data_IF_088647587396
#
_entry.id   IF_088647587396
#
_cell.length_a   1.000
_cell.length_b   1.000
_cell.length_c   1.000
_cell.angle_alpha   90.00
_cell.angle_beta   90.00
_cell.angle_gamma   90.00
#
_symmetry.space_group_name_H-M   'P 1'
#
loop_
_entity.id
_entity.type
_entity.pdbx_description
1 polymer ?
#
# COMPACT_ATOMS: atom_id res chain seq x y z
N UNK A 1 38.50 -12.13 5.24
CA UNK A 1 37.05 -12.13 4.58
C UNK A 1 36.37 -10.84 5.10
N UNK A 2 36.49 -10.09 4.16
CA UNK A 2 36.68 -8.45 4.86
C UNK A 2 34.60 -8.07 5.40
N UNK A 3 35.12 -6.91 6.57
CA UNK A 3 34.29 -6.13 7.27
C UNK A 3 33.66 -5.45 6.26
N UNK A 4 31.97 -5.16 6.06
CA UNK A 4 32.13 -3.94 5.72
C UNK A 4 30.22 -3.68 6.52
N UNK A 5 30.55 -3.54 7.91
CA UNK A 5 29.15 -3.07 8.71
C UNK A 5 29.09 -1.71 8.79
N UNK A 6 30.23 -0.84 8.02
CA UNK A 6 29.98 0.73 7.75
C UNK A 6 29.80 1.38 6.54
N UNK A 7 29.53 1.08 5.61
CA UNK A 7 28.94 1.96 4.58
C UNK A 7 27.91 2.12 4.98
N UNK A 8 27.16 3.59 5.12
CA UNK A 8 25.65 4.30 5.32
C UNK A 8 25.33 3.82 4.59
N UNK A 9 24.37 2.54 4.56
CA UNK A 9 23.07 2.64 3.73
C UNK A 9 22.31 3.87 3.59
N UNK A 10 22.30 4.00 2.67
CA UNK A 10 20.76 5.24 2.16
C UNK A 10 19.79 4.34 3.05
N UNK A 11 18.83 4.87 4.63
CA UNK A 11 18.00 4.15 4.91
C UNK A 11 16.95 4.06 3.59
N UNK A 12 17.06 2.50 2.87
CA UNK A 12 16.39 2.33 1.90
C UNK A 12 14.96 2.79 2.04
N UNK A 13 14.64 3.66 2.12
CA UNK A 13 12.47 3.72 2.54
C UNK A 13 11.98 2.90 2.41
N UNK A 14 11.51 1.58 2.97
CA UNK A 14 10.97 0.35 2.25
C UNK A 14 9.32 0.72 1.43
N UNK A 15 9.27 1.58 0.59
CA UNK A 15 8.23 1.44 -0.02
C UNK A 15 6.81 0.80 0.82
N UNK A 16 6.53 1.39 1.06
CA UNK A 16 5.17 0.60 1.91
C UNK A 16 4.61 0.16 0.78
N UNK A 17 4.23 -1.28 0.88
CA UNK A 17 3.22 -1.78 0.32
C UNK A 17 1.67 -1.46 0.42
N UNK A 18 1.20 -0.80 1.47
CA UNK A 18 -0.22 -0.67 2.17
C UNK A 18 -0.53 1.14 1.54
N UNK A 19 -1.37 1.15 0.79
CA UNK A 19 -1.66 2.50 0.63
C UNK A 19 -3.56 2.85 0.75
N UNK A 20 -4.12 3.68 1.05
CA UNK A 20 -5.18 4.24 1.81
C UNK A 20 -5.65 5.05 -0.35
N UNK A 21 -6.81 4.86 -0.66
CA UNK A 21 -7.29 5.54 -2.23
C UNK A 21 -9.04 5.44 -1.57
N UNK A 22 -9.35 6.86 -2.45
CA UNK A 22 -10.90 7.25 -2.08
C UNK A 22 -11.71 6.65 -3.07
N UNK A 23 -11.42 5.60 -3.98
CA UNK A 23 -12.71 4.97 -4.90
C UNK A 23 -12.83 3.55 -4.30
N UNK A 24 -14.04 2.84 -4.36
CA UNK A 24 -14.83 1.78 -3.99
C UNK A 24 -13.49 0.67 -4.66
N UNK A 25 -14.16 -0.56 -4.25
CA UNK A 25 -13.16 -1.70 -3.67
C UNK A 25 -12.88 -2.62 -5.30
N UNK A 26 -14.74 -2.27 -5.88
CA UNK A 26 -14.64 -2.73 -7.25
C UNK A 26 -13.68 -2.33 -8.22
N UNK A 27 -13.31 -0.98 -8.18
CA UNK A 27 -12.72 -0.02 -9.16
C UNK A 27 -11.04 -0.30 -8.33
N UNK A 28 -10.74 -0.36 -7.31
CA UNK A 28 -9.40 -1.03 -6.92
C UNK A 28 -9.16 -2.26 -7.49
N UNK A 29 -9.49 -3.32 -7.06
CA UNK A 29 -9.48 -4.61 -7.79
C UNK A 29 -9.49 -4.79 -9.28
N UNK A 30 -10.69 -3.71 -10.03
CA UNK A 30 -9.69 -4.03 -11.47
C UNK A 30 -8.82 -3.04 -11.89
N UNK A 31 -8.48 -2.07 -11.57
CA UNK A 31 -7.34 -1.29 -11.52
C UNK A 31 -5.76 -2.34 -11.07
N UNK A 32 -5.73 -2.81 -9.89
CA UNK A 32 -5.14 -4.24 -9.84
C UNK A 32 -4.79 -5.24 -10.42
N UNK A 33 -5.91 -5.85 -11.13
CA UNK A 33 -5.95 -6.95 -12.21
C UNK A 33 -5.32 -6.14 -13.62
N UNK A 34 -5.69 -4.69 -13.76
CA UNK A 34 -5.30 -4.33 -15.16
C UNK A 34 -3.75 -3.87 -15.37
N UNK A 35 -3.23 -3.66 -14.18
CA UNK A 35 -1.73 -3.41 -14.07
C UNK A 35 -0.87 -4.67 -13.45
N UNK A 36 -1.25 -6.01 -13.38
CA UNK A 36 -0.91 -7.03 -12.95
C UNK A 36 -0.60 -7.37 -11.46
N UNK A 37 -0.70 -6.31 -10.50
CA UNK A 37 -1.01 -6.01 -9.35
C UNK A 37 -1.29 -7.10 -8.04
N UNK A 38 -0.44 -8.12 -7.30
CA UNK A 38 -1.19 -8.94 -6.94
C UNK A 38 -1.10 -7.96 -5.42
N UNK A 39 -2.70 -8.23 -4.62
CA UNK A 39 -3.49 -7.92 -3.83
C UNK A 39 -3.13 -8.81 -2.46
N UNK A 40 -2.67 -8.72 -1.71
CA UNK A 40 -2.59 -9.47 -0.41
C UNK A 40 -3.74 -8.88 0.65
N UNK A 41 -3.98 -7.94 0.55
CA UNK A 41 -5.16 -7.47 1.31
C UNK A 41 -6.06 -6.27 0.85
N UNK A 42 -7.60 -6.67 0.51
CA UNK A 42 -8.47 -5.12 0.45
C UNK A 42 -9.73 -5.51 1.48
N UNK A 43 -9.80 -4.01 2.02
CA UNK A 43 -11.03 -3.61 2.79
C UNK A 43 -11.47 -2.29 2.32
N UNK A 44 -12.77 -2.12 2.33
CA UNK A 44 -13.39 -0.86 2.10
C UNK A 44 -13.28 0.19 3.70
N UNK A 45 -13.31 1.25 3.39
CA UNK A 45 -12.80 1.92 4.80
C UNK A 45 -14.13 2.75 5.55
N UNK A 46 -14.18 2.76 6.77
CA UNK A 46 -15.62 3.64 6.94
C UNK A 46 -15.83 4.81 6.39
N UNK A 47 -14.60 5.50 6.56
CA UNK A 47 -14.76 7.13 5.70
C UNK A 47 -15.32 7.32 4.33
N UNK A 48 -15.46 6.34 3.83
CA UNK A 48 -15.21 5.77 2.46
C UNK A 48 -13.76 5.58 1.50
N UNK A 49 -14.20 5.00 0.63
CA UNK A 49 -12.40 4.37 -0.11
C UNK A 49 -12.45 3.13 0.53
N UNK A 50 -11.36 2.84 0.06
CA UNK A 50 -10.64 1.62 0.26
C UNK A 50 -9.00 1.28 0.90
N UNK A 51 -8.88 0.82 1.28
CA UNK A 51 -7.05 0.12 2.14
C UNK A 51 -6.75 -0.88 1.17
N UNK A 52 -5.63 -0.75 0.35
CA UNK A 52 -5.46 -2.38 0.07
C UNK A 52 -3.88 -2.35 0.44
N UNK A 53 -3.74 -3.41 0.26
CA UNK A 53 -2.02 -3.76 0.98
C UNK A 53 -1.71 -4.76 -0.68
N UNK A 54 -0.88 -4.65 -1.53
CA UNK A 54 -0.38 -5.44 -2.73
C UNK A 54 0.70 -6.22 -1.83
N UNK A 55 1.23 -7.24 -2.62
CA UNK A 55 2.13 -8.39 -1.85
C UNK A 55 3.39 -7.75 -1.80
N UNK A 56 4.01 -6.87 -3.25
CA UNK A 56 5.24 -6.14 -3.18
C UNK A 56 5.34 -4.91 -2.94
N UNK A 57 6.28 -4.21 -2.59
CA UNK A 57 6.47 -2.63 -2.53
C UNK A 57 7.03 -2.19 -3.98
N UNK A 58 7.26 -2.53 -5.29
CA UNK A 58 7.37 -2.04 -6.74
C UNK A 58 5.83 -2.04 -7.17
N UNK A 59 4.98 -3.19 -7.01
CA UNK A 59 3.90 -2.93 -7.48
C UNK A 59 3.14 -1.95 -6.66
N UNK A 60 3.21 -1.47 -5.47
CA UNK A 60 2.76 -0.55 -4.69
C UNK A 60 3.22 1.18 -5.68
N UNK A 61 4.35 1.08 -5.75
CA UNK A 61 4.77 2.34 -6.12
C UNK A 61 4.19 2.24 -7.72
N UNK A 62 3.90 1.46 -8.66
CA UNK A 62 3.14 1.41 -9.96
C UNK A 62 1.95 1.75 -9.73
N UNK A 63 1.36 1.08 -8.28
CA UNK A 63 -0.29 1.73 -8.55
C UNK A 63 -0.50 2.57 -7.25
N UNK A 64 0.35 3.32 -7.29
CA UNK A 64 0.38 5.11 -6.35
C UNK A 64 0.28 5.47 -7.30
N UNK A 65 1.52 5.54 -8.40
CA UNK A 65 0.94 6.45 -10.14
C UNK A 65 -0.08 6.16 -10.87
N UNK A 66 -0.60 5.16 -10.63
CA UNK A 66 -1.67 4.43 -11.73
C UNK A 66 -3.34 5.06 -10.74
N UNK A 67 -3.56 5.32 -9.14
CA UNK A 67 -4.17 5.97 -8.73
C UNK A 67 -4.13 7.40 -8.68
N UNK A 68 -3.01 8.09 -8.13
CA UNK A 68 -2.33 9.29 -8.79
C UNK A 68 -3.37 10.06 -7.42
N UNK A 69 -4.00 10.86 -7.99
CA UNK A 69 -4.90 12.10 -7.04
C UNK A 69 -5.78 10.67 -6.22
N UNK A 70 -6.44 9.68 -6.68
CA UNK A 70 -7.13 9.16 -5.83
C UNK A 70 -6.59 8.77 -4.56
N UNK A 71 -5.30 8.60 -4.73
CA UNK A 71 -4.62 7.96 -3.13
C UNK A 71 -4.70 9.32 -2.11
N UNK A 72 -4.79 8.92 -0.90
CA UNK A 72 -5.36 9.38 0.03
C UNK A 72 -3.98 9.44 0.92
N UNK A 73 -3.50 10.99 0.72
CA UNK A 73 -2.00 11.15 1.74
C UNK A 73 -1.95 11.50 2.93
N UNK A 74 -3.37 11.73 3.22
CA UNK A 74 -3.83 12.43 4.93
C UNK A 74 -4.09 11.01 5.74
N UNK A 75 -4.40 11.39 7.25
CA UNK A 75 -4.39 10.55 8.05
C UNK A 75 -5.67 9.75 7.90
N UNK A 76 -5.75 8.80 7.68
CA UNK A 76 -7.17 7.53 7.24
C UNK A 76 -7.29 7.14 8.64
N UNK A 77 -8.61 6.85 9.18
CA UNK A 77 -9.04 6.31 10.74
C UNK A 77 -9.24 5.18 10.01
N UNK A 78 -8.00 4.00 10.37
CA UNK A 78 -8.13 2.32 10.19
C UNK A 78 -8.65 2.08 11.73
N UNK A 79 -9.97 1.40 12.06
CA UNK A 79 -10.28 0.46 12.83
C UNK A 79 -8.86 -0.50 13.05
N UNK A 80 -8.62 -0.49 14.35
CA UNK A 80 -7.71 -1.01 14.71
C UNK A 80 -7.58 -2.41 15.04
N UNK A 81 -6.57 -3.16 14.28
CA UNK A 81 -6.67 -5.16 14.87
C UNK A 81 -6.70 -4.97 16.27
N UNK A 82 -7.72 -5.49 16.94
CA UNK A 82 -7.15 -6.25 18.03
C UNK A 82 -6.89 -7.45 18.39
N UNK A 83 -6.17 -7.65 18.79
CA UNK A 83 -5.84 -9.82 19.22
C UNK A 83 -6.84 -9.24 20.22
N UNK A 84 -7.89 -10.12 20.41
CA UNK A 84 -8.51 -10.82 22.11
C UNK A 84 -7.80 -11.32 22.28
N UNK A 85 -7.24 -11.69 23.04
CA UNK A 85 -6.46 -12.16 23.98
C UNK A 85 -7.44 -13.27 24.73
#
# INVERSE_FOLDING_TARGET
MQDDWRRGGTTAVTTSRAMNVSIAQADVEALCRKHGASISAIETLHSGGTHVVLKNGDAAETMRKAFGKKVIAGKVVRTPWVRNG
#
